data_IF_737706459554
#
_entry.id   IF_737706459554
#
_cell.length_a   1.000
_cell.length_b   1.000
_cell.length_c   1.000
_cell.angle_alpha   90.00
_cell.angle_beta   90.00
_cell.angle_gamma   90.00
#
_symmetry.space_group_name_H-M   'P 1'
#
loop_
_entity.id
_entity.type
_entity.pdbx_description
1 polymer ?
#
# COMPACT_ATOMS: atom_id res chain seq x y z
N UNK A 1 17.00 -7.30 -20.01
CA UNK A 1 17.28 -5.90 -20.16
C UNK A 1 17.57 -4.71 -18.93
N UNK A 2 18.13 -4.28 -19.14
CA UNK A 2 17.90 -3.61 -17.87
C UNK A 2 17.23 -2.54 -18.47
N UNK A 3 16.07 -2.11 -17.04
CA UNK A 3 14.99 -0.88 -17.04
C UNK A 3 16.49 0.13 -16.14
N UNK A 4 16.52 1.81 -16.74
CA UNK A 4 17.13 2.29 -15.86
C UNK A 4 16.73 3.67 -15.22
N UNK A 5 16.68 4.38 -14.26
CA UNK A 5 15.99 5.13 -13.95
C UNK A 5 16.13 6.72 -14.77
N UNK A 6 17.15 6.73 -15.73
CA UNK A 6 17.18 7.55 -16.64
C UNK A 6 18.08 7.37 -18.05
N UNK A 7 17.88 7.83 -18.87
CA UNK A 7 18.53 7.56 -20.40
C UNK A 7 20.18 7.85 -20.09
N UNK A 8 20.43 6.44 -19.97
CA UNK A 8 22.14 6.42 -19.75
C UNK A 8 22.57 5.16 -19.63
N UNK A 9 23.62 4.51 -19.94
CA UNK A 9 24.14 3.09 -19.54
C UNK A 9 24.98 3.03 -18.00
N UNK A 10 25.28 4.31 -17.22
CA UNK A 10 25.53 4.56 -16.11
C UNK A 10 24.61 4.81 -14.43
N UNK A 11 23.26 5.22 -15.68
CA UNK A 11 22.63 5.46 -14.57
C UNK A 11 21.49 3.87 -13.75
N UNK A 12 21.39 4.34 -12.59
CA UNK A 12 20.83 3.25 -11.75
C UNK A 12 20.20 2.16 -12.51
N UNK A 13 19.98 0.93 -12.14
CA UNK A 13 19.08 0.01 -12.88
C UNK A 13 18.27 -0.34 -11.64
N UNK A 14 16.85 0.32 -12.19
CA UNK A 14 15.24 -0.26 -11.39
C UNK A 14 15.27 -1.76 -11.47
N UNK A 15 15.46 -1.93 -12.55
CA UNK A 15 14.47 -3.57 -12.92
C UNK A 15 15.60 -3.92 -13.97
N UNK A 16 15.56 -5.53 -13.82
CA UNK A 16 15.95 -5.89 -14.87
C UNK A 16 15.17 -7.36 -15.26
N UNK A 17 14.69 -6.69 -17.13
CA UNK A 17 13.71 -7.70 -17.70
C UNK A 17 14.24 -9.07 -18.38
N UNK A 18 13.85 -10.09 -18.29
CA UNK A 18 14.15 -11.44 -19.09
C UNK A 18 13.99 -10.65 -20.52
N UNK A 19 14.46 -11.91 -21.30
CA UNK A 19 14.77 -12.13 -22.87
C UNK A 19 12.70 -11.85 -23.25
N UNK A 20 12.15 -11.40 -24.65
CA UNK A 20 11.10 -11.25 -24.60
C UNK A 20 10.11 -10.90 -24.00
N UNK A 21 10.14 -9.97 -23.06
CA UNK A 21 9.89 -9.26 -21.90
C UNK A 21 9.22 -7.85 -22.11
N UNK A 22 7.97 -7.69 -22.50
CA UNK A 22 6.51 -7.01 -22.93
C UNK A 22 6.66 -5.95 -22.12
N UNK A 23 6.92 -4.58 -22.89
CA UNK A 23 6.88 -3.18 -22.18
C UNK A 23 6.21 -2.05 -22.86
N UNK A 24 5.09 -1.36 -22.19
CA UNK A 24 4.69 0.07 -23.08
C UNK A 24 5.33 0.92 -23.14
N UNK A 25 5.60 1.43 -24.24
CA UNK A 25 6.63 2.25 -24.72
C UNK A 25 5.43 4.03 -24.41
N UNK A 26 6.23 4.82 -23.46
CA UNK A 26 5.57 5.53 -23.60
C UNK A 26 5.91 7.10 -23.49
N UNK A 27 7.27 7.15 -24.13
CA UNK A 27 7.87 8.23 -24.49
C UNK A 27 9.06 8.12 -25.72
N UNK A 28 9.30 8.02 -26.98
CA UNK A 28 10.86 7.77 -27.92
C UNK A 28 11.26 8.95 -27.72
N UNK A 29 12.65 8.45 -27.70
CA UNK A 29 13.88 9.40 -27.80
C UNK A 29 14.90 8.43 -28.32
N UNK A 30 15.62 9.81 -29.20
CA UNK A 30 16.90 9.25 -29.68
C UNK A 30 17.72 7.91 -29.73
N UNK A 31 18.48 7.84 -28.71
CA UNK A 31 18.12 6.33 -28.19
C UNK A 31 18.05 5.85 -27.12
N UNK A 32 17.34 6.42 -26.06
CA UNK A 32 16.58 5.70 -25.38
C UNK A 32 14.88 5.98 -25.30
N UNK A 33 13.93 5.09 -25.17
CA UNK A 33 12.78 4.82 -24.59
C UNK A 33 12.60 5.03 -22.86
N UNK A 34 11.55 5.63 -22.95
CA UNK A 34 10.86 5.84 -21.35
C UNK A 34 9.70 4.57 -21.75
N UNK A 35 9.66 3.44 -20.82
CA UNK A 35 8.60 2.68 -20.83
C UNK A 35 7.98 2.40 -19.41
N UNK A 36 6.70 1.51 -19.65
CA UNK A 36 6.12 1.02 -18.58
C UNK A 36 6.36 -0.36 -18.91
N UNK A 37 6.72 -1.31 -17.73
CA UNK A 37 7.00 -2.73 -17.30
C UNK A 37 5.57 -3.05 -16.98
N UNK A 38 5.42 -4.59 -16.85
CA UNK A 38 4.38 -5.29 -16.57
C UNK A 38 3.98 -5.19 -14.99
N UNK A 39 5.66 -4.85 -14.06
CA UNK A 39 5.19 -4.63 -12.78
C UNK A 39 5.34 -2.81 -12.41
N UNK A 40 4.42 -1.88 -13.40
CA UNK A 40 4.14 -0.74 -13.78
C UNK A 40 5.06 0.13 -12.93
N UNK A 41 7.03 -0.21 -13.25
CA UNK A 41 7.96 0.19 -13.16
C UNK A 41 7.91 0.93 -14.39
N UNK A 42 8.21 2.49 -14.19
CA UNK A 42 8.67 3.30 -15.19
C UNK A 42 10.37 3.96 -15.17
N UNK A 43 10.84 3.62 -16.41
CA UNK A 43 12.07 3.44 -16.58
C UNK A 43 12.33 3.55 -17.96
N UNK A 44 13.69 3.62 -17.98
CA UNK A 44 14.49 4.18 -20.06
C UNK A 44 15.04 2.44 -19.67
N UNK A 45 14.60 2.45 -21.42
CA UNK A 45 15.48 1.01 -21.92
C UNK A 45 15.99 1.91 -23.32
N UNK A 46 17.34 1.12 -23.61
CA UNK A 46 18.11 1.55 -24.72
C UNK A 46 17.00 0.92 -26.19
N UNK A 47 17.03 1.94 -27.30
CA UNK A 47 16.04 1.83 -28.16
C UNK A 47 16.12 0.26 -29.31
N UNK A 48 17.99 0.31 -29.10
CA UNK A 48 18.33 -0.75 -29.72
C UNK A 48 17.46 -2.42 -28.67
N UNK A 49 17.37 -2.04 -27.74
CA UNK A 49 16.76 -3.55 -27.25
C UNK A 49 15.61 -3.38 -27.18
N UNK A 50 14.46 -3.04 -27.94
CA UNK A 50 13.51 -2.75 -28.32
C UNK A 50 12.94 -3.35 -30.10
N UNK A 51 12.16 -4.41 -30.05
CA UNK A 51 12.00 -4.82 -31.05
C UNK A 51 10.19 -5.30 -30.77
N UNK A 52 9.92 -5.42 -32.05
CA UNK A 52 8.38 -5.79 -32.44
C UNK A 52 7.20 -4.89 -32.12
N UNK A 53 7.64 -3.55 -32.25
CA UNK A 53 7.11 -2.56 -31.84
C UNK A 53 5.32 -2.65 -32.44
N UNK A 54 4.35 -3.08 -31.59
CA UNK A 54 3.08 -3.16 -32.10
C UNK A 54 2.33 -1.83 -31.50
N UNK A 55 1.74 -1.08 -32.47
CA UNK A 55 1.25 0.16 -32.45
C UNK A 55 -0.43 -0.50 -31.38
N UNK A 56 -0.64 -0.24 -30.08
CA UNK A 56 -2.26 -0.77 -29.73
C UNK A 56 -2.54 0.30 -29.61
N UNK A 57 -3.85 1.11 -30.47
CA UNK A 57 -5.07 1.88 -30.46
C UNK A 57 -5.87 1.23 -28.67
N UNK A 58 -5.21 2.16 -27.95
CA UNK A 58 -6.66 1.84 -26.55
C UNK A 58 -7.19 2.45 -27.03
N UNK A 59 -8.24 1.54 -27.50
CA UNK A 59 -9.74 2.14 -27.83
C UNK A 59 -10.14 2.38 -26.89
N UNK A 60 -10.44 3.45 -26.31
CA UNK A 60 -11.80 3.14 -25.16
C UNK A 60 -13.05 2.22 -25.23
N UNK A 61 -12.77 1.62 -24.98
CA UNK A 61 -14.18 0.80 -25.00
C UNK A 61 -15.30 1.44 -24.58
N UNK A 62 -16.34 1.01 -25.61
CA UNK A 62 -17.67 2.27 -25.08
C UNK A 62 -18.57 1.31 -23.84
N UNK A 63 -17.58 0.02 -23.53
CA UNK A 63 -18.55 -0.79 -22.66
C UNK A 63 -17.64 -0.09 -21.43
N UNK A 64 -17.09 0.44 -20.78
CA UNK A 64 -16.43 1.32 -19.29
C UNK A 64 -18.01 0.93 -18.96
N UNK A 65 -18.12 0.21 -17.83
CA UNK A 65 -18.82 0.30 -16.54
C UNK A 65 -17.99 0.59 -15.69
N UNK A 66 -18.38 2.22 -15.19
CA UNK A 66 -18.01 2.63 -14.14
C UNK A 66 -18.47 1.86 -12.86
N UNK A 67 -16.60 1.12 -12.14
CA UNK A 67 -17.15 0.21 -11.24
C UNK A 67 -17.80 1.17 -9.69
N UNK A 68 -19.19 0.99 -9.53
CA UNK A 68 -19.66 1.46 -8.09
C UNK A 68 -18.93 0.21 -7.02
N UNK A 69 -17.84 1.26 -6.26
CA UNK A 69 -17.70 1.32 -5.18
C UNK A 69 -18.83 1.24 -3.94
N UNK A 70 -19.61 0.47 -3.56
CA UNK A 70 -19.70 0.60 -2.31
C UNK A 70 -18.99 1.54 -0.91
N UNK A 71 -19.29 2.84 -1.32
CA UNK A 71 -17.89 3.28 -0.38
C UNK A 71 -18.97 3.59 0.97
N UNK A 72 -18.27 2.63 2.15
CA UNK A 72 -18.72 2.78 3.25
C UNK A 72 -18.26 4.16 3.79
N UNK A 73 -19.62 4.87 3.91
CA UNK A 73 -19.21 6.67 4.48
C UNK A 73 -19.81 6.12 5.73
N UNK A 74 -19.32 6.49 6.62
CA UNK A 74 -19.59 7.00 8.82
C UNK A 74 -20.21 8.20 8.24
N UNK A 75 -21.63 8.21 8.74
CA UNK A 75 -22.68 9.38 8.64
C UNK A 75 -22.19 10.07 9.82
N UNK A 76 -21.84 11.60 9.96
CA UNK A 76 -21.60 12.72 10.74
C UNK A 76 -20.17 12.87 10.70
N UNK A 77 -20.10 13.62 11.98
CA UNK A 77 -18.61 14.04 12.14
C UNK A 77 -17.88 12.59 12.59
N UNK A 78 -16.66 12.73 12.20
CA UNK A 78 -15.95 11.39 12.85
C UNK A 78 -14.78 11.85 13.75
N UNK A 79 -15.01 11.76 14.73
CA UNK A 79 -13.70 11.82 15.83
C UNK A 79 -12.89 10.52 16.27
N UNK A 80 -11.68 10.54 15.07
CA UNK A 80 -11.07 9.75 15.63
C UNK A 80 -9.63 9.58 16.66
N UNK A 81 -9.36 8.64 17.53
CA UNK A 81 -8.58 8.26 18.20
C UNK A 81 -7.53 7.52 18.16
N UNK A 82 -5.84 8.13 17.46
CA UNK A 82 -5.27 7.21 17.40
C UNK A 82 -4.85 6.60 18.79
N UNK A 83 -4.34 5.17 19.07
CA UNK A 83 -4.11 4.11 20.22
C UNK A 83 -3.28 3.49 20.11
N UNK A 84 -1.99 4.19 20.47
CA UNK A 84 -0.71 3.55 20.02
C UNK A 84 -0.72 2.13 21.27
N UNK A 85 -0.46 1.35 20.30
CA UNK A 85 -0.05 -0.06 21.27
C UNK A 85 0.79 -0.89 20.51
N UNK A 86 1.81 -1.47 21.76
CA UNK A 86 3.05 -2.21 21.51
C UNK A 86 3.13 -3.67 21.41
N UNK A 87 2.08 -4.38 21.66
CA UNK A 87 1.94 -5.93 22.06
C UNK A 87 0.31 -5.96 21.45
N UNK A 88 0.13 -6.75 21.87
CA UNK A 88 -1.77 -7.76 21.28
C UNK A 88 -1.97 -7.19 22.72
N UNK A 89 -3.08 -5.89 22.74
CA UNK A 89 -3.92 -5.75 23.99
C UNK A 89 -5.55 -5.96 23.22
N UNK A 90 -6.36 -6.34 24.57
CA UNK A 90 -7.36 -7.15 24.38
C UNK A 90 -9.12 -5.36 24.77
N UNK A 91 -9.72 -6.05 24.61
CA UNK A 91 -10.62 -5.22 24.86
C UNK A 91 -11.29 -4.32 26.20
N UNK A 92 -10.60 -5.28 27.40
CA UNK A 92 -10.76 -4.26 28.50
C UNK A 92 -9.41 -3.43 28.71
N UNK A 93 -8.40 -3.32 27.76
CA UNK A 93 -7.56 -2.33 27.73
C UNK A 93 -8.25 -1.26 27.38
N UNK A 94 -8.69 -1.47 25.89
CA UNK A 94 -9.85 -0.55 24.86
C UNK A 94 -10.32 0.22 26.03
N UNK A 95 -11.44 -0.48 27.05
CA UNK A 95 -12.38 0.21 27.45
C UNK A 95 -11.83 1.09 28.39
N UNK A 96 -10.61 0.43 29.42
CA UNK A 96 -9.99 1.70 30.37
C UNK A 96 -8.96 2.82 29.66
N UNK A 97 -8.63 2.55 28.45
CA UNK A 97 -7.86 3.71 27.71
C UNK A 97 -9.49 4.93 27.25
N UNK A 98 -10.21 4.76 26.87
CA UNK A 98 -11.35 5.28 26.61
C UNK A 98 -12.67 5.84 27.52
N UNK A 99 -12.29 4.95 29.22
CA UNK A 99 -13.03 5.41 30.20
C UNK A 99 -13.34 6.89 30.69
N UNK A 100 -12.35 8.01 29.91
CA UNK A 100 -12.23 9.60 30.08
C UNK A 100 -12.61 10.15 28.65
N UNK A 101 -12.98 9.47 27.77
CA UNK A 101 -13.47 10.19 26.60
C UNK A 101 -15.07 9.45 26.39
N UNK A 102 -15.40 11.16 25.68
CA UNK A 102 -17.29 11.06 25.54
C UNK A 102 -17.32 10.85 24.28
N UNK A 103 -16.61 11.59 22.94
CA UNK A 103 -16.79 11.35 21.81
C UNK A 103 -15.98 11.02 20.57
N UNK A 104 -15.52 9.84 21.03
CA UNK A 104 -14.35 8.88 20.29
C UNK A 104 -15.80 8.28 19.78
N UNK A 105 -15.71 8.21 17.91
CA UNK A 105 -16.17 7.80 17.12
C UNK A 105 -15.89 6.47 16.47
N UNK A 106 -14.22 6.91 16.35
CA UNK A 106 -13.01 5.79 15.77
C UNK A 106 -12.02 5.47 16.63
N UNK A 107 -11.52 4.58 16.70
CA UNK A 107 -10.47 4.46 17.38
C UNK A 107 -9.58 3.93 15.77
N UNK A 108 -8.15 4.30 16.02
CA UNK A 108 -7.16 3.72 14.81
C UNK A 108 -5.93 3.10 15.93
N UNK A 109 -5.94 1.97 16.37
CA UNK A 109 -4.76 1.21 17.04
C UNK A 109 -3.89 1.19 15.87
N UNK A 110 -2.35 0.84 16.58
CA UNK A 110 -1.09 0.83 15.87
C UNK A 110 -0.97 -0.44 15.46
N UNK A 111 -1.42 -1.27 14.96
CA UNK A 111 -1.57 -2.76 14.86
C UNK A 111 -0.91 -2.89 13.96
N UNK A 112 -0.48 -2.22 12.76
CA UNK A 112 0.13 -3.08 11.38
C UNK A 112 1.29 -2.43 11.45
N UNK A 113 2.40 -3.05 11.25
CA UNK A 113 3.92 -2.50 10.79
C UNK A 113 4.22 -3.34 9.73
N UNK A 114 5.55 -2.57 8.23
CA UNK A 114 5.37 -3.59 7.15
C UNK A 114 6.84 -3.94 7.53
N UNK A 115 7.04 -5.07 6.83
CA UNK A 115 8.24 -6.39 7.47
C UNK A 115 9.64 -6.19 6.94
N UNK A 116 8.98 -5.98 5.19
CA UNK A 116 9.82 -6.49 4.32
C UNK A 116 9.47 -5.33 2.55
N UNK A 117 10.15 -4.96 1.42
CA UNK A 117 9.91 -4.51 0.71
C UNK A 117 8.74 -5.23 -0.24
N UNK A 118 8.18 -6.37 0.10
CA UNK A 118 7.37 -7.17 -0.69
C UNK A 118 6.23 -7.03 -0.11
N UNK A 119 5.44 -5.94 0.83
CA UNK A 119 3.98 -6.00 1.08
C UNK A 119 4.01 -6.95 2.37
N UNK A 120 4.91 -7.28 3.04
CA UNK A 120 4.36 -8.01 3.97
C UNK A 120 4.33 -7.60 5.57
N UNK A 121 3.54 -7.87 6.36
CA UNK A 121 2.83 -6.77 7.49
C UNK A 121 2.90 -8.33 8.44
N UNK A 122 3.39 -7.29 9.72
CA UNK A 122 3.61 -7.95 11.09
C UNK A 122 2.05 -7.33 11.81
N UNK A 123 0.72 -8.15 12.31
CA UNK A 123 -0.16 -7.74 13.28
C UNK A 123 -0.09 -8.03 14.56
N UNK A 124 -0.44 -6.90 15.15
CA UNK A 124 -1.19 -6.45 16.69
C UNK A 124 -2.69 -6.92 16.81
N UNK A 125 -3.27 -7.09 15.57
CA UNK A 125 -4.76 -7.03 16.37
C UNK A 125 -5.50 -8.15 16.92
N UNK A 126 -6.79 -8.06 17.59
CA UNK A 126 -7.56 -8.73 18.81
C UNK A 126 -8.84 -8.67 18.44
N UNK A 127 -9.46 -9.83 18.33
CA UNK A 127 -10.79 -10.03 18.10
C UNK A 127 -11.42 -9.28 18.90
N UNK A 128 -11.04 -9.15 20.38
CA UNK A 128 -11.82 -8.62 21.95
C UNK A 128 -11.77 -7.56 21.86
N UNK A 129 -10.59 -7.03 21.54
CA UNK A 129 -10.55 -5.39 21.30
C UNK A 129 -11.83 -4.94 20.15
N UNK A 130 -11.91 -5.47 19.11
CA UNK A 130 -12.79 -5.51 17.84
C UNK A 130 -14.18 -5.42 18.60
N UNK A 131 -14.33 -6.37 19.23
CA UNK A 131 -15.69 -6.63 19.87
C UNK A 131 -15.99 -5.86 20.83
N UNK A 132 -14.93 -5.19 21.41
CA UNK A 132 -15.42 -4.14 22.84
C UNK A 132 -15.68 -2.96 22.04
N UNK A 133 -14.90 -2.59 21.16
CA UNK A 133 -14.93 -1.15 19.75
C UNK A 133 -16.17 -1.31 19.83
N UNK A 134 -17.05 -2.06 18.93
CA UNK A 134 -18.21 -2.56 18.52
C UNK A 134 -19.31 -2.24 19.51
N UNK A 135 -19.30 -3.17 20.35
CA UNK A 135 -19.98 -2.80 21.52
C UNK A 135 -20.53 -1.64 22.42
N UNK A 136 -19.12 -0.58 22.22
CA UNK A 136 -19.11 0.73 22.74
C UNK A 136 -19.92 1.36 21.60
N UNK A 137 -19.97 1.08 20.07
CA UNK A 137 -20.55 1.90 18.86
C UNK A 137 -19.25 2.83 18.27
N UNK A 138 -18.36 2.26 18.11
CA UNK A 138 -16.64 2.88 18.21
C UNK A 138 -16.49 2.03 16.96
N UNK A 139 -16.02 2.34 15.60
CA UNK A 139 -15.63 1.97 14.49
C UNK A 139 -13.82 1.85 14.69
N UNK A 140 -13.14 0.51 14.43
CA UNK A 140 -11.76 0.12 14.04
C UNK A 140 -11.38 0.44 12.81
N UNK A 141 -10.39 1.96 12.97
CA UNK A 141 -9.86 1.55 11.80
C UNK A 141 -8.01 1.42 12.02
N UNK A 142 -8.24 0.22 11.85
CA UNK A 142 -6.35 -0.25 12.04
C UNK A 142 -5.75 0.42 11.36
N UNK A 143 -4.33 1.46 12.00
CA UNK A 143 -3.23 1.84 11.43
C UNK A 143 -1.99 0.63 10.48
N UNK A 144 -1.91 1.60 9.46
CA UNK A 144 -0.73 0.81 8.91
C UNK A 144 0.42 1.61 8.62
N UNK A 145 1.77 1.01 9.72
CA UNK A 145 2.85 2.35 9.42
C UNK A 145 4.04 1.76 9.15
N UNK A 146 4.89 2.81 8.60
CA UNK A 146 6.09 2.82 7.92
C UNK A 146 7.38 2.89 9.09
N UNK A 147 7.01 3.46 10.34
CA UNK A 147 7.29 3.58 11.16
C UNK A 147 7.83 2.68 12.36
N UNK A 148 8.74 1.53 12.15
CA UNK A 148 9.14 0.95 13.14
C UNK A 148 9.76 1.60 14.59
N UNK A 149 8.58 2.11 15.45
CA UNK A 149 9.53 3.02 16.81
C UNK A 149 10.21 1.77 17.51
N UNK A 150 10.31 0.72 17.48
CA UNK A 150 10.63 -0.28 18.21
C UNK A 150 12.32 -0.71 17.19
N UNK A 151 12.39 -0.27 16.43
CA UNK A 151 12.94 -1.35 15.18
C UNK A 151 13.63 -2.96 15.41
N UNK A 152 12.03 -3.80 15.69
CA UNK A 152 12.16 -4.36 16.19
C UNK A 152 12.56 -5.64 14.67
N UNK A 153 11.88 -5.36 13.42
CA UNK A 153 12.27 -6.08 12.26
C UNK A 153 13.80 -5.88 11.82
N UNK A 154 14.42 -4.54 12.02
CA UNK A 154 15.75 -4.33 11.66
C UNK A 154 15.77 -4.06 10.24
N UNK A 155 14.40 -3.68 9.26
CA UNK A 155 14.34 -3.66 8.00
C UNK A 155 13.75 -2.41 8.01
N UNK A 156 14.62 -1.14 7.30
CA UNK A 156 14.13 -0.24 6.17
C UNK A 156 13.65 -0.55 4.89
N UNK A 157 12.20 -0.03 5.28
CA UNK A 157 11.36 -0.18 3.94
C UNK A 157 11.72 1.09 2.70
N UNK A 158 11.82 0.59 1.59
CA UNK A 158 12.08 1.52 0.32
C UNK A 158 10.65 1.33 -0.29
N UNK A 159 9.81 2.55 0.46
CA UNK A 159 9.04 3.22 0.14
C UNK A 159 8.10 3.29 -1.74
N UNK A 160 9.54 3.29 -2.19
CA UNK A 160 9.85 3.82 -4.07
C UNK A 160 9.56 2.54 -4.87
N UNK A 161 10.58 1.80 -4.04
CA UNK A 161 10.35 0.12 -4.36
C UNK A 161 8.65 -0.85 -3.97
N UNK A 162 8.19 -0.44 -3.18
CA UNK A 162 7.27 -1.08 -2.85
C UNK A 162 5.90 -0.11 -3.57
N UNK A 163 5.86 0.66 -3.37
CA UNK A 163 4.75 1.31 -3.77
C UNK A 163 4.52 1.27 -5.40
N UNK A 164 6.39 1.32 -5.74
CA UNK A 164 5.70 1.12 -7.42
C UNK A 164 5.79 0.37 -8.22
N UNK A 165 5.82 -0.87 -7.58
CA UNK A 165 5.37 -2.29 -8.36
C UNK A 165 3.73 -2.78 -7.97
N UNK A 166 3.02 -3.13 -9.17
CA UNK A 166 1.68 -3.22 -8.61
C UNK A 166 1.65 -4.61 -8.03
N UNK A 167 2.58 -5.32 -8.39
CA UNK A 167 2.46 -7.12 -7.52
C UNK A 167 2.69 -7.26 -6.08
N UNK A 168 4.18 -5.68 -5.88
CA UNK A 168 4.08 -5.77 -4.49
C UNK A 168 2.82 -5.04 -3.66
N UNK A 169 2.29 -3.88 -4.29
CA UNK A 169 0.92 -3.10 -3.70
C UNK A 169 0.21 -4.78 -3.59
N UNK A 170 -0.67 -5.33 -4.39
CA UNK A 170 -1.90 -6.18 -4.36
C UNK A 170 -1.11 -7.11 -3.06
N UNK A 171 0.35 -7.14 -2.91
CA UNK A 171 0.40 -8.69 -2.03
C UNK A 171 0.32 -7.59 -0.24
N UNK A 172 0.76 -5.98 -0.57
CA UNK A 172 0.51 -5.42 0.78
C UNK A 172 -1.62 -5.33 1.00
N UNK A 173 -2.22 -4.84 0.26
CA UNK A 173 -3.53 -4.68 -0.22
C UNK A 173 -4.24 -5.80 0.07
N UNK A 174 -3.48 -7.31 0.14
CA UNK A 174 -4.38 -8.76 0.08
C UNK A 174 -3.83 -8.36 1.80
N UNK A 175 -2.52 -9.05 1.97
CA UNK A 175 -2.39 -9.22 3.55
C UNK A 175 -3.17 -8.19 4.30
N UNK A 176 -3.47 -6.83 4.07
CA UNK A 176 -4.53 -5.89 5.20
C UNK A 176 -5.72 -6.40 4.83
N UNK A 177 -6.32 -6.80 3.78
CA UNK A 177 -7.58 -7.13 3.32
C UNK A 177 -8.03 -8.64 4.61
N UNK A 178 -6.55 -9.44 4.19
CA UNK A 178 -7.33 -10.73 4.95
C UNK A 178 -7.24 -10.37 6.61
N UNK A 179 -6.56 -9.30 7.37
CA UNK A 179 -6.77 -8.74 8.80
C UNK A 179 -8.05 -8.49 8.92
N UNK A 180 -8.77 -7.29 7.66
CA UNK A 180 -9.98 -6.90 7.99
C UNK A 180 -11.12 -7.85 7.80
N UNK A 181 -10.87 -8.80 6.58
CA UNK A 181 -11.74 -10.05 6.94
C UNK A 181 -11.83 -10.53 8.38
N UNK A 182 -10.69 -11.15 8.77
CA UNK A 182 -10.51 -11.75 9.59
C UNK A 182 -10.72 -11.46 11.28
N UNK A 183 -10.48 -9.92 11.77
CA UNK A 183 -10.91 -9.66 12.53
C UNK A 183 -12.27 -8.58 12.60
N UNK A 184 -13.14 -8.74 11.63
CA UNK A 184 -14.21 -7.85 11.30
C UNK A 184 -13.81 -5.68 11.27
N UNK A 185 -12.53 -5.69 10.86
CA UNK A 185 -12.43 -4.35 10.61
C UNK A 185 -13.21 -3.39 10.04
N UNK A 186 -13.64 -2.38 10.20
CA UNK A 186 -14.23 -1.25 9.62
C UNK A 186 -13.87 -0.67 8.94
N UNK A 187 -12.13 -0.26 8.28
CA UNK A 187 -11.12 0.24 7.89
C UNK A 187 -9.64 0.18 8.46
N UNK A 188 -9.24 1.15 7.11
CA UNK A 188 -7.72 0.96 7.37
C UNK A 188 -7.05 2.25 7.00
N UNK A 189 -6.39 2.49 8.22
CA UNK A 189 -5.85 3.68 8.17
C UNK A 189 -4.10 3.85 7.82
N UNK A 190 -3.72 4.44 6.49
CA UNK A 190 -2.39 4.37 6.14
C UNK A 190 -1.81 5.63 6.52
N UNK A 191 -0.56 5.15 7.14
CA UNK A 191 -0.06 6.42 8.26
C UNK A 191 1.84 6.20 7.38
N UNK A 192 1.90 6.54 5.88
CA UNK A 192 3.06 6.21 6.00
C UNK A 192 4.03 7.86 5.58
N UNK A 193 5.05 7.36 6.48
CA UNK A 193 5.57 8.99 6.42
C UNK A 193 6.82 9.44 5.60
N UNK A 194 7.53 8.19 4.67
CA UNK A 194 8.65 8.01 4.77
C UNK A 194 8.54 7.77 3.39
N UNK A 195 7.40 7.89 3.10
CA UNK A 195 7.34 8.38 1.00
C UNK A 195 7.84 9.48 0.21
N UNK A 196 8.84 9.58 -0.14
CA UNK A 196 9.92 10.55 -0.71
C UNK A 196 9.06 11.09 -2.16
N UNK A 197 8.52 12.26 -1.89
CA UNK A 197 8.32 13.12 -3.21
C UNK A 197 9.75 12.97 -3.98
N UNK A 198 8.83 12.83 -5.30
CA UNK A 198 10.06 12.20 -6.83
C UNK A 198 9.67 13.75 -7.61
#
# INVERSE_FOLDING_TARGET
TAVRYQGGIKSPILQELPADAQVTVLEEMDNWSKVKTESSIIGYVENKRLTDKTVSQRMCGTDFQEIVYNNVQKEGMINLAFHQVFENVDGNYLANALSSTKSVNVVSPTWFRLTDNNGGIASLANASYVSKAHELGIDVWALVTDVDSTNLYGVTIDFDELLSSSEKRKVLISALMNEVDTYGLDGINIDFEKVKSS
#
